data_IF_715394648722
#
_entry.id   IF_715394648722
#
_cell.length_a   1.000
_cell.length_b   1.000
_cell.length_c   1.000
_cell.angle_alpha   90.00
_cell.angle_beta   90.00
_cell.angle_gamma   90.00
#
_symmetry.space_group_name_H-M   'P 1'
#
loop_
_entity.id
_entity.type
_entity.pdbx_description
1 polymer ?
#
# COMPACT_ATOMS: atom_id res chain seq x y z
N UNK A 1 4.82 3.95 -9.91
CA UNK A 1 5.40 3.74 -8.56
C UNK A 1 6.97 4.38 -8.90
N UNK A 2 7.61 5.02 -8.15
CA UNK A 2 9.25 5.67 -7.86
C UNK A 2 10.19 5.00 -7.44
N UNK A 3 9.60 3.64 -6.39
CA UNK A 3 10.69 2.49 -6.14
C UNK A 3 10.99 3.04 -4.75
N UNK A 4 11.24 1.91 -3.85
CA UNK A 4 11.44 2.19 -2.09
C UNK A 4 12.76 2.92 -1.86
N UNK A 5 13.90 2.89 -2.97
CA UNK A 5 15.04 3.98 -2.44
C UNK A 5 14.49 5.47 -2.37
N UNK A 6 13.72 5.66 -3.38
CA UNK A 6 13.26 7.15 -3.80
C UNK A 6 11.87 7.65 -3.30
N UNK A 7 11.08 6.52 -2.49
CA UNK A 7 9.46 6.84 -1.83
C UNK A 7 9.76 5.57 -0.83
N UNK A 8 8.39 6.12 -0.03
CA UNK A 8 8.32 4.33 0.46
C UNK A 8 7.12 5.09 1.25
N UNK A 9 6.20 6.11 1.46
CA UNK A 9 5.10 6.54 1.97
C UNK A 9 3.90 5.54 2.18
N UNK A 10 3.71 5.10 1.33
CA UNK A 10 2.52 3.77 1.24
C UNK A 10 3.12 2.72 2.11
N UNK A 11 4.31 2.32 2.59
CA UNK A 11 4.79 1.23 3.39
C UNK A 11 5.06 2.02 5.03
N UNK A 12 4.95 3.27 5.37
CA UNK A 12 5.30 4.33 6.44
C UNK A 12 3.71 4.66 7.06
N UNK A 13 2.93 4.93 6.29
CA UNK A 13 1.18 4.95 6.58
C UNK A 13 0.25 4.21 6.62
N UNK A 14 0.33 3.16 6.44
CA UNK A 14 -0.05 1.79 6.26
C UNK A 14 -0.13 1.46 7.34
N UNK A 15 -1.30 1.31 8.81
CA UNK A 15 -1.26 1.30 9.73
C UNK A 15 -1.65 -0.63 10.15
N UNK A 16 -1.97 -1.14 9.35
CA UNK A 16 -1.90 -2.50 8.84
C UNK A 16 -0.46 -3.06 8.77
N UNK A 17 0.34 -2.36 8.37
CA UNK A 17 1.77 -3.20 7.56
C UNK A 17 1.04 -3.66 6.10
N UNK A 18 0.02 -3.06 5.40
CA UNK A 18 -0.35 -3.91 4.17
C UNK A 18 0.59 -3.82 3.26
N UNK A 19 2.19 -3.40 3.42
CA UNK A 19 3.13 -2.85 1.99
C UNK A 19 4.16 -3.33 2.50
N UNK A 20 4.85 -3.97 2.12
CA UNK A 20 6.27 -4.19 2.64
C UNK A 20 7.58 -3.21 1.64
N UNK A 21 9.27 -3.51 1.98
CA UNK A 21 10.32 -2.86 1.59
C UNK A 21 10.91 -4.07 0.81
N UNK A 22 10.46 -5.16 -0.16
CA UNK A 22 10.73 -6.40 -0.37
C UNK A 22 11.37 -6.02 -2.07
N UNK A 23 12.72 -5.75 -2.11
CA UNK A 23 12.84 -5.46 -3.48
C UNK A 23 12.97 -3.57 -4.00
N UNK A 24 13.31 -3.56 -5.22
CA UNK A 24 12.83 -2.35 -5.92
C UNK A 24 11.98 -1.56 -5.59
N UNK A 25 10.74 -2.18 -5.73
CA UNK A 25 9.33 -1.55 -5.39
C UNK A 25 8.79 -2.13 -4.28
N UNK A 26 7.76 -1.20 -3.27
CA UNK A 26 6.72 -1.78 -2.11
C UNK A 26 5.90 -3.06 -3.14
N UNK A 27 6.40 -3.86 -2.20
CA UNK A 27 4.59 -4.89 -2.63
C UNK A 27 3.57 -5.15 -1.18
N UNK A 28 2.68 -5.41 -1.41
CA UNK A 28 1.71 -6.15 -0.65
C UNK A 28 2.01 -7.32 -0.08
N UNK A 29 1.33 -7.09 1.25
CA UNK A 29 2.00 -8.51 2.37
C UNK A 29 0.50 -9.17 1.85
N UNK A 30 0.36 -10.20 1.51
CA UNK A 30 -0.78 -10.88 1.10
C UNK A 30 -0.95 -11.26 2.50
N UNK A 31 -0.56 -11.43 3.40
CA UNK A 31 -1.33 -12.19 4.98
C UNK A 31 -1.76 -10.86 5.81
N UNK A 32 -1.75 -9.62 4.77
CA UNK A 32 -1.95 -8.59 6.00
C UNK A 32 -3.72 -7.98 4.31
N UNK A 33 -3.54 -8.35 3.38
CA UNK A 33 -4.37 -7.54 2.83
C UNK A 33 -6.22 -7.60 3.37
N UNK A 34 -6.59 -8.72 4.40
CA UNK A 34 -7.74 -8.37 4.72
C UNK A 34 -8.00 -7.81 6.10
N UNK A 35 -6.69 -7.05 6.27
CA UNK A 35 -6.65 -6.44 7.53
C UNK A 35 -6.85 -4.77 6.87
N UNK A 36 -6.90 -4.47 5.44
CA UNK A 36 -6.98 -3.05 5.42
C UNK A 36 -8.42 -2.16 5.45
N UNK A 37 -8.25 -1.62 6.30
CA UNK A 37 -9.72 -0.64 7.29
C UNK A 37 -10.25 -0.05 6.04
N UNK A 38 -9.85 0.92 4.62
CA UNK A 38 -10.14 1.37 3.87
C UNK A 38 -10.29 2.84 4.07
N UNK A 39 -8.80 2.75 4.83
CA UNK A 39 -8.49 4.21 5.38
C UNK A 39 -7.95 5.45 4.49
N UNK A 40 -7.95 5.13 3.16
CA UNK A 40 -7.00 5.72 2.20
C UNK A 40 -5.98 6.50 2.26
N UNK A 41 -4.94 6.46 3.38
CA UNK A 41 -4.08 6.63 3.66
C UNK A 41 -3.01 6.60 2.74
N UNK A 42 -3.00 5.49 2.31
CA UNK A 42 -2.17 4.93 1.13
C UNK A 42 -1.76 5.72 -0.16
N UNK A 43 -3.27 6.00 -0.67
CA UNK A 43 -3.32 6.65 -1.80
C UNK A 43 -3.62 8.69 -1.71
N UNK A 44 -3.92 8.95 -0.66
CA UNK A 44 -3.34 10.03 -0.16
C UNK A 44 -1.96 10.35 -0.34
N UNK A 45 -0.94 9.57 0.46
CA UNK A 45 0.20 10.19 0.42
C UNK A 45 0.95 9.51 -0.83
N UNK A 46 0.37 8.69 -2.03
CA UNK A 46 1.33 8.56 -2.95
C UNK A 46 1.04 9.60 -4.28
N UNK A 47 1.66 10.67 -4.79
CA UNK A 47 1.56 11.80 -5.26
C UNK A 47 1.35 11.30 -6.68
N UNK A 48 2.22 10.14 -7.26
CA UNK A 48 1.79 9.08 -8.41
C UNK A 48 1.39 8.57 -8.92
N UNK A 49 0.16 8.32 -7.72
CA UNK A 49 -1.01 7.45 -8.47
C UNK A 49 -0.73 5.93 -8.47
N UNK A 50 0.70 5.43 -7.46
CA UNK A 50 1.31 3.61 -8.03
C UNK A 50 0.02 3.01 -7.13
N UNK A 51 -0.85 3.07 -6.29
CA UNK A 51 -1.79 1.97 -5.90
C UNK A 51 -3.20 2.36 -5.83
N UNK A 52 -3.55 1.04 -6.04
CA UNK A 52 -5.06 0.60 -6.13
C UNK A 52 -5.56 -0.35 -5.05
N UNK A 53 -6.71 0.11 -4.69
CA UNK A 53 -7.30 -0.84 -3.75
C UNK A 53 -8.36 -1.97 -4.54
N UNK A 54 -8.28 -2.98 -4.47
CA UNK A 54 -9.88 -3.78 -5.07
C UNK A 54 -10.72 -4.96 -4.23
N UNK A 55 -11.90 -4.46 -3.85
CA UNK A 55 -12.88 -5.04 -2.86
C UNK A 55 -13.23 -6.73 -3.54
N UNK A 56 -12.72 -7.39 -2.95
CA UNK A 56 -13.08 -8.69 -3.43
C UNK A 56 -14.05 -9.26 -3.17
N UNK A 57 -15.09 -8.47 -1.99
CA UNK A 57 -15.83 -9.06 -1.49
C UNK A 57 -17.11 -7.98 -1.05
N UNK A 58 -17.75 -6.96 -2.53
CA UNK A 58 -18.91 -6.17 -1.45
C UNK A 58 -20.17 -7.07 -2.43
N UNK A 59 -21.41 -7.00 -1.85
CA UNK A 59 -22.38 -7.55 -2.38
C UNK A 59 -22.97 -6.56 -3.71
#
# INVERSE_FOLDING_TARGET
CVGTEKCGKCIQVCPVNAFSSNGEYPKAVEANEDECTLCMLCLQSCEVDAITIHKLYED
#
